data_IF_292587538099
#
_entry.id   IF_292587538099
#
_cell.length_a   1.000
_cell.length_b   1.000
_cell.length_c   1.000
_cell.angle_alpha   90.00
_cell.angle_beta   90.00
_cell.angle_gamma   90.00
#
_symmetry.space_group_name_H-M   'P 1'
#
loop_
_entity.id
_entity.type
_entity.pdbx_description
1 polymer ?
#
# COMPACT_ATOMS: atom_id res chain seq x y z
N UNK A 1 -10.79 31.30 11.82
CA UNK A 1 -10.77 30.22 12.24
C UNK A 1 -9.57 29.39 12.68
N UNK A 2 -9.21 29.17 14.13
CA UNK A 2 -7.36 28.84 14.26
C UNK A 2 -7.59 27.43 14.53
N UNK A 3 -7.00 26.43 13.50
CA UNK A 3 -6.94 25.94 13.50
C UNK A 3 -5.58 25.11 14.19
N UNK A 4 -5.46 25.86 15.53
CA UNK A 4 -4.20 25.37 16.50
C UNK A 4 -4.51 24.27 17.26
N UNK A 5 -3.92 22.78 16.82
CA UNK A 5 -3.65 22.13 18.04
C UNK A 5 -4.21 20.94 17.77
N UNK A 6 -3.35 19.79 17.63
CA UNK A 6 -2.71 19.32 18.42
C UNK A 6 -1.76 18.32 17.62
N UNK A 7 -0.56 18.37 16.85
CA UNK A 7 0.48 17.63 17.24
C UNK A 7 0.50 17.23 18.48
N UNK A 8 0.69 16.18 18.85
CA UNK A 8 0.27 15.41 19.86
C UNK A 8 1.65 15.39 20.03
N UNK A 9 2.71 16.09 21.33
CA UNK A 9 4.05 15.56 21.21
C UNK A 9 4.36 14.16 21.28
N UNK A 10 3.66 13.39 21.36
CA UNK A 10 3.65 11.87 21.33
C UNK A 10 4.35 11.79 19.67
N UNK A 11 3.45 12.33 18.98
CA UNK A 11 3.53 12.06 17.39
C UNK A 11 5.20 12.42 17.21
N UNK A 12 5.50 13.29 18.24
CA UNK A 12 7.07 13.72 17.55
C UNK A 12 7.95 12.87 17.65
N UNK A 13 7.89 12.05 18.99
CA UNK A 13 8.29 10.88 19.44
C UNK A 13 8.17 9.56 18.28
N UNK A 14 7.32 9.83 17.67
CA UNK A 14 7.69 8.28 16.44
C UNK A 14 8.15 9.33 15.01
N UNK A 15 8.74 9.87 14.91
CA UNK A 15 9.77 10.89 13.75
C UNK A 15 10.72 9.99 12.85
N UNK A 16 11.31 10.73 12.48
CA UNK A 16 12.54 9.75 11.39
C UNK A 16 13.46 8.79 12.55
N UNK A 17 13.54 9.01 13.48
CA UNK A 17 14.41 8.10 14.11
C UNK A 17 13.87 6.50 15.21
N UNK A 18 12.43 6.24 14.30
CA UNK A 18 12.39 5.04 14.55
C UNK A 18 12.71 3.52 13.80
N UNK A 19 13.68 2.75 14.35
CA UNK A 19 14.54 2.03 14.30
C UNK A 19 13.76 0.56 14.24
N UNK A 20 12.83 0.56 14.40
CA UNK A 20 12.04 -0.87 14.74
C UNK A 20 11.82 -1.01 13.08
N UNK A 21 11.84 -2.35 12.69
CA UNK A 21 11.33 -2.63 11.23
C UNK A 21 10.21 -3.93 11.26
N UNK A 22 8.93 -3.95 11.38
CA UNK A 22 8.97 -5.12 11.56
C UNK A 22 8.50 -6.11 10.12
N UNK A 23 8.61 -7.31 10.47
CA UNK A 23 9.25 -8.49 9.55
C UNK A 23 7.95 -8.83 8.60
N UNK A 24 6.37 -8.25 9.23
CA UNK A 24 5.58 -8.22 8.79
C UNK A 24 4.79 -6.75 8.76
N UNK A 25 4.08 -5.99 7.72
CA UNK A 25 3.11 -5.24 7.74
C UNK A 25 2.19 -5.08 8.83
N UNK A 26 2.20 -4.25 10.02
CA UNK A 26 0.81 -4.54 11.28
C UNK A 26 -0.33 -4.24 10.36
N UNK A 27 -1.38 -5.33 10.48
CA UNK A 27 -2.47 -4.76 10.04
C UNK A 27 -3.32 -4.71 11.38
N UNK A 28 -4.15 -4.26 10.80
CA UNK A 28 -5.62 -4.39 12.01
C UNK A 28 -6.48 -5.39 11.73
N UNK A 29 -6.83 -6.04 13.16
CA UNK A 29 -7.68 -7.00 13.14
C UNK A 29 -8.79 -7.12 12.13
N UNK A 30 -9.33 -5.99 11.81
CA UNK A 30 -10.66 -6.09 10.67
C UNK A 30 -10.11 -5.54 9.38
N UNK A 31 -8.75 -5.78 9.08
CA UNK A 31 -7.97 -5.52 7.80
C UNK A 31 -8.98 -5.68 6.92
N UNK A 32 -9.66 -6.91 6.07
CA UNK A 32 -10.65 -7.34 5.43
C UNK A 32 -11.76 -7.22 5.84
N UNK A 33 -12.62 -6.89 6.74
CA UNK A 33 -14.17 -6.55 6.31
C UNK A 33 -14.29 -5.73 5.48
N UNK A 34 -13.65 -5.18 4.54
CA UNK A 34 -14.38 -3.96 3.56
C UNK A 34 -13.64 -4.81 2.28
N UNK A 35 -14.86 -5.09 1.22
CA UNK A 35 -14.61 -5.33 0.16
C UNK A 35 -13.55 -4.12 -0.88
N UNK A 36 -13.08 -4.81 -1.53
CA UNK A 36 -11.90 -4.10 -2.28
C UNK A 36 -12.60 -2.52 -3.04
N UNK A 37 -14.24 -2.87 -3.54
CA UNK A 37 -14.76 -1.30 -3.90
C UNK A 37 -15.48 -0.70 -2.73
N UNK A 38 -15.08 -0.73 -1.70
CA UNK A 38 -15.74 0.12 -0.22
C UNK A 38 -14.19 0.14 0.39
N UNK A 39 -13.35 0.03 0.21
CA UNK A 39 -12.31 0.32 0.38
C UNK A 39 -11.72 1.86 -0.95
N UNK A 40 -11.62 1.12 -1.97
CA UNK A 40 -11.57 2.16 -3.45
C UNK A 40 -12.11 3.30 -3.25
N UNK A 41 -13.47 3.47 -3.00
CA UNK A 41 -14.58 4.64 -2.34
C UNK A 41 -14.06 5.82 -1.44
N UNK A 42 -13.66 5.07 -0.16
CA UNK A 42 -13.11 5.89 0.81
C UNK A 42 -11.72 6.22 0.71
N UNK A 43 -11.02 5.65 -0.33
CA UNK A 43 -9.52 6.22 -0.17
C UNK A 43 -9.90 7.73 -1.44
N UNK A 44 -10.68 7.32 -2.63
CA UNK A 44 -10.82 8.10 -3.39
C UNK A 44 -11.33 9.78 -2.85
N UNK A 45 -12.05 9.16 -1.76
CA UNK A 45 -12.27 11.00 -1.05
C UNK A 45 -11.39 11.15 -0.53
N UNK A 46 -10.72 10.32 0.07
CA UNK A 46 -9.45 11.48 0.76
C UNK A 46 -8.33 11.42 0.02
N UNK A 47 -8.34 10.72 -1.50
CA UNK A 47 -7.16 11.58 -2.31
C UNK A 47 -7.84 12.77 -2.75
N UNK A 48 -9.51 12.94 -3.16
CA UNK A 48 -10.10 14.11 -3.50
C UNK A 48 -9.38 15.18 -2.73
N UNK A 49 -9.57 15.01 -0.99
CA UNK A 49 -9.09 15.95 -0.31
C UNK A 49 -7.53 16.37 -0.03
N UNK A 50 -7.24 15.47 -0.61
CA UNK A 50 -5.48 15.69 -0.45
C UNK A 50 -5.26 16.59 -1.54
N UNK A 51 -5.74 16.45 -2.83
CA UNK A 51 -5.77 17.23 -3.86
C UNK A 51 -5.70 18.09 -3.99
N UNK A 52 -6.90 18.76 -3.68
CA UNK A 52 -8.31 20.22 -3.29
C UNK A 52 -7.05 20.92 -2.30
N UNK A 53 -6.37 20.43 -0.37
CA UNK A 53 -6.02 21.03 0.21
C UNK A 53 -4.38 20.87 -0.17
N UNK A 54 -4.01 20.58 -1.27
CA UNK A 54 -2.81 21.30 -1.91
C UNK A 54 -2.64 22.09 -3.36
N UNK A 55 -4.44 22.49 -3.84
CA UNK A 55 -4.51 23.73 -3.90
C UNK A 55 -4.74 23.26 -5.66
N UNK A 56 -5.25 22.17 -6.16
CA UNK A 56 -5.49 21.62 -7.24
C UNK A 56 -6.72 21.81 -7.31
N UNK A 57 -6.84 22.09 -9.11
CA UNK A 57 -8.68 22.16 -9.47
C UNK A 57 -8.89 20.98 -10.01
N UNK A 58 -9.40 20.24 -9.60
CA UNK A 58 -10.49 18.21 -10.04
C UNK A 58 -11.37 18.61 -10.54
N UNK A 59 -12.05 19.85 -11.24
CA UNK A 59 -12.58 20.69 -12.31
C UNK A 59 -12.13 20.24 -13.51
N UNK A 60 -10.98 20.46 -13.67
CA UNK A 60 -9.49 19.97 -14.91
C UNK A 60 -9.85 18.89 -15.20
N UNK A 61 -10.05 18.68 -17.04
CA UNK A 61 -10.31 17.46 -17.28
C UNK A 61 -8.92 16.01 -16.93
N UNK A 62 -7.90 16.79 -16.81
CA UNK A 62 -6.37 15.83 -16.52
C UNK A 62 -6.60 15.58 -14.97
N UNK A 63 -7.11 16.46 -14.24
CA UNK A 63 -7.37 15.99 -12.86
C UNK A 63 -8.62 15.64 -12.14
N UNK A 64 -10.16 15.27 -12.63
CA UNK A 64 -10.86 15.02 -12.41
C UNK A 64 -11.48 13.70 -11.97
N UNK A 65 -10.86 12.69 -12.79
CA UNK A 65 -10.59 11.08 -12.39
C UNK A 65 -9.13 10.62 -11.78
N UNK A 66 -8.85 11.52 -11.25
CA UNK A 66 -7.58 11.10 -10.17
C UNK A 66 -7.56 10.61 -9.16
N UNK A 67 -9.03 11.03 -8.02
CA UNK A 67 -9.05 10.44 -6.99
C UNK A 67 -9.44 8.86 -7.19
N UNK A 68 -9.80 8.64 -7.96
CA UNK A 68 -10.51 7.20 -8.47
C UNK A 68 -8.98 6.60 -8.53
N UNK A 69 -8.92 6.99 -10.07
CA UNK A 69 -7.16 6.44 -10.43
C UNK A 69 -5.84 5.87 -9.41
N UNK A 70 -5.87 7.01 -8.56
CA UNK A 70 -5.27 6.40 -7.46
C UNK A 70 -5.71 5.46 -6.74
N UNK A 71 -7.22 5.27 -6.11
CA UNK A 71 -7.78 4.97 -5.26
C UNK A 71 -7.55 3.38 -5.56
N UNK A 72 -7.99 2.89 -6.82
CA UNK A 72 -7.56 1.68 -7.49
C UNK A 72 -6.24 1.40 -7.83
N UNK A 73 -5.34 2.00 -7.91
CA UNK A 73 -4.27 1.57 -7.75
C UNK A 73 -3.96 1.43 -6.61
N UNK A 74 -3.95 2.01 -5.71
CA UNK A 74 -3.59 1.49 -3.84
C UNK A 74 -4.20 0.38 -3.64
N UNK A 75 -5.09 -0.12 -3.98
CA UNK A 75 -5.82 -1.00 -3.52
C UNK A 75 -5.73 -2.30 -4.49
N UNK A 76 -5.46 -2.20 -5.49
CA UNK A 76 -5.33 -3.29 -6.45
C UNK A 76 -3.80 -4.06 -6.64
N UNK A 77 -2.85 -2.40 -6.86
CA UNK A 77 -1.69 -2.95 -7.17
C UNK A 77 -0.61 -2.59 -5.81
N UNK A 78 -0.68 -1.63 -6.03
CA UNK A 78 0.60 -0.97 -4.64
C UNK A 78 0.37 -1.42 -3.14
N UNK A 79 -0.81 -1.75 -2.64
CA UNK A 79 -1.44 -2.34 -1.45
C UNK A 79 -1.85 -3.81 -1.91
N UNK A 80 -1.87 -4.19 -2.99
CA UNK A 80 -2.74 -5.47 -3.22
C UNK A 80 -2.28 -6.67 -2.90
N UNK A 81 -0.79 -6.92 -2.24
CA UNK A 81 0.05 -7.46 -1.63
C UNK A 81 -0.60 -7.80 0.07
N UNK A 82 -0.72 -7.01 0.51
CA UNK A 82 -1.81 -7.07 1.58
C UNK A 82 -2.91 -8.00 2.09
N UNK A 83 -3.33 -8.34 0.90
CA UNK A 83 -4.56 -9.04 1.03
C UNK A 83 -4.01 -10.52 0.81
N UNK A 84 -4.51 -11.53 2.08
CA UNK A 84 -4.10 -13.00 1.80
C UNK A 84 -4.64 -13.66 0.57
N UNK A 85 -5.55 -13.13 0.28
CA UNK A 85 -6.22 -13.69 -1.32
C UNK A 85 -5.39 -13.84 -2.42
N UNK A 86 -4.19 -12.72 -2.60
CA UNK A 86 -3.70 -12.27 -3.57
C UNK A 86 -2.14 -13.29 -3.66
N UNK A 87 -2.05 -13.96 -2.28
CA UNK A 87 -0.31 -14.61 -2.55
C UNK A 87 -0.81 -15.34 -2.95
N UNK A 88 0.73 -15.63 -4.00
CA UNK A 88 0.77 -16.38 -4.89
C UNK A 88 0.73 -17.65 -4.19
N UNK A 89 0.02 -19.08 -4.91
CA UNK A 89 0.06 -20.46 -4.46
C UNK A 89 1.12 -21.46 -5.12
N UNK A 90 2.05 -21.63 -3.64
CA UNK A 90 3.00 -22.78 -4.79
C UNK A 90 2.63 -23.74 -5.35
N UNK A 91 3.27 -24.42 -6.49
CA UNK A 91 2.99 -25.75 -6.87
C UNK A 91 4.04 -26.64 -6.96
N UNK A 92 3.90 -27.79 -6.48
CA UNK A 92 4.70 -28.49 -6.91
C UNK A 92 4.57 -29.68 -7.55
N UNK A 93 5.57 -30.51 -8.23
CA UNK A 93 5.71 -31.64 -9.13
C UNK A 93 6.77 -32.58 -8.58
N UNK A 94 6.43 -34.02 -8.83
CA UNK A 94 7.21 -35.27 -8.89
C UNK A 94 8.46 -34.50 -9.54
N UNK A 95 9.20 -34.85 -8.57
CA UNK A 95 10.86 -35.37 -9.18
C UNK A 95 11.08 -36.72 -9.64
N UNK A 96 10.28 -36.71 -10.57
CA UNK A 96 10.20 -37.81 -11.55
C UNK A 96 12.22 -38.22 -11.83
N UNK A 97 13.05 -37.51 -12.56
CA UNK A 97 13.86 -37.28 -12.64
C UNK A 97 15.39 -37.57 -11.50
N UNK A 98 14.87 -37.72 -10.26
CA UNK A 98 15.58 -37.54 -9.41
C UNK A 98 17.17 -36.22 -9.59
N UNK A 99 16.91 -35.27 -9.69
CA UNK A 99 17.71 -34.01 -9.40
C UNK A 99 17.75 -33.85 -8.15
N UNK A 100 19.29 -34.29 -7.88
CA UNK A 100 20.14 -34.21 -6.22
C UNK A 100 20.33 -32.60 -5.96
N UNK A 101 20.35 -31.67 -7.45
CA UNK A 101 20.43 -30.41 -7.44
C UNK A 101 20.01 -29.54 -6.95
N UNK A 102 20.07 -27.67 -6.36
CA UNK A 102 19.51 -26.98 -5.75
C UNK A 102 19.21 -26.28 -7.44
N UNK A 103 18.15 -25.94 -7.40
CA UNK A 103 17.43 -25.07 -8.14
C UNK A 103 17.53 -23.73 -7.35
N UNK A 104 18.70 -22.67 -8.31
CA UNK A 104 18.69 -21.09 -8.15
C UNK A 104 18.12 -20.08 -9.36
N UNK A 105 17.23 -19.31 -8.78
CA UNK A 105 16.41 -18.74 -9.51
C UNK A 105 17.14 -17.16 -9.19
N UNK A 106 17.87 -16.66 -10.15
CA UNK A 106 18.47 -15.10 -10.30
C UNK A 106 17.71 -13.88 -10.69
N UNK A 107 18.24 -12.49 -10.35
CA UNK A 107 17.60 -11.26 -11.03
C UNK A 107 16.03 -11.28 -10.96
N UNK A 108 15.56 -11.41 -10.32
CA UNK A 108 13.75 -11.72 -9.68
C UNK A 108 13.67 -10.26 -9.33
N UNK A 109 12.76 -9.56 -10.56
CA UNK A 109 12.57 -7.94 -10.23
C UNK A 109 11.51 -7.82 -8.64
N UNK A 110 11.58 -7.48 -7.74
CA UNK A 110 10.81 -7.38 -6.91
C UNK A 110 10.04 -5.20 -6.57
N UNK A 111 8.99 -5.30 -6.67
CA UNK A 111 8.60 -3.64 -6.55
C UNK A 111 8.31 -3.91 -5.04
N UNK A 112 8.33 -2.88 -4.40
CA UNK A 112 7.69 -2.45 -2.77
C UNK A 112 7.85 -1.35 -2.85
N UNK A 113 6.83 -1.08 -1.79
CA UNK A 113 6.53 0.13 -1.18
C UNK A 113 6.98 0.66 0.25
N UNK A 114 7.51 1.85 0.38
CA UNK A 114 7.98 2.18 1.74
C UNK A 114 6.68 2.32 2.29
N UNK A 115 6.68 1.89 3.71
CA UNK A 115 5.64 1.97 4.79
C UNK A 115 5.85 3.75 5.25
N UNK A 116 7.13 4.25 5.33
CA UNK A 116 6.99 5.41 6.13
C UNK A 116 6.55 6.82 5.03
N UNK A 117 6.82 6.58 3.69
CA UNK A 117 6.22 7.75 2.99
C UNK A 117 5.57 7.21 1.64
N UNK A 118 4.91 5.59 1.46
CA UNK A 118 4.24 5.15 0.72
C UNK A 118 4.96 5.62 -0.81
N UNK A 119 6.41 5.57 -1.06
CA UNK A 119 6.79 5.59 -2.10
C UNK A 119 7.03 4.13 -3.03
N UNK A 120 7.56 4.03 -3.37
CA UNK A 120 8.13 2.66 -4.94
C UNK A 120 9.55 2.83 -3.90
N UNK A 121 10.25 1.58 -4.06
CA UNK A 121 11.63 1.34 -3.54
C UNK A 121 11.92 0.12 -4.54
#
# INVERSE_FOLDING_TARGET
MKIEKTINEKNFELGEDHFSLSAVTPLLENAFDKSDAQKIDIIQDHVKTILETLGMDLKDDSLKGTPLRVAKMFVNEIFGGLNPKNKPKASTFNNSYKYGEMLVEKNITLYSTCEHHLLPI
#
